data_IF_763708161002
#
_entry.id   IF_763708161002
#
_cell.length_a   1.000
_cell.length_b   1.000
_cell.length_c   1.000
_cell.angle_alpha   90.00
_cell.angle_beta   90.00
_cell.angle_gamma   90.00
#
_symmetry.space_group_name_H-M   'P 1'
#
loop_
_entity.id
_entity.type
_entity.pdbx_description
1 polymer ?
#
# COMPACT_ATOMS: atom_id res chain seq x y z
N UNK A 1 10.26 12.64 -24.37
CA UNK A 1 8.43 12.39 -24.57
C UNK A 1 7.91 11.52 -25.58
N UNK A 2 8.59 11.71 -26.64
CA UNK A 2 8.03 11.28 -27.90
C UNK A 2 7.54 9.46 -27.88
N UNK A 3 8.60 8.58 -27.11
CA UNK A 3 8.08 7.52 -27.30
C UNK A 3 6.42 7.28 -26.37
N UNK A 4 6.80 8.19 -25.11
CA UNK A 4 5.53 8.03 -24.14
C UNK A 4 4.42 8.23 -24.91
N UNK A 5 4.50 9.64 -25.84
CA UNK A 5 3.29 9.88 -26.27
C UNK A 5 2.71 8.71 -27.18
N UNK A 6 3.42 7.29 -27.69
CA UNK A 6 2.95 6.37 -28.38
C UNK A 6 2.78 4.99 -27.26
N UNK A 7 3.58 5.09 -25.96
CA UNK A 7 3.77 3.96 -25.78
C UNK A 7 2.67 3.56 -23.79
N UNK A 8 2.65 5.10 -23.55
CA UNK A 8 1.82 5.32 -22.54
C UNK A 8 1.09 4.33 -22.10
N UNK A 9 1.13 3.59 -20.53
CA UNK A 9 0.01 2.80 -20.21
C UNK A 9 -0.88 3.13 -20.01
N UNK A 10 -2.49 2.67 -20.41
CA UNK A 10 -3.42 2.63 -19.98
C UNK A 10 -3.82 2.36 -18.97
N UNK A 11 -4.63 3.29 -18.29
CA UNK A 11 -4.41 3.10 -16.57
C UNK A 11 -5.98 3.82 -16.30
N UNK A 12 -6.63 3.14 -15.18
CA UNK A 12 -8.18 3.68 -15.27
C UNK A 12 -8.08 5.66 -14.51
N UNK A 13 -6.68 5.93 -13.85
CA UNK A 13 -6.66 7.19 -13.36
C UNK A 13 -5.57 8.26 -13.93
N UNK A 14 -5.12 7.45 -15.30
CA UNK A 14 -4.53 8.33 -16.11
C UNK A 14 -5.07 9.18 -16.95
N UNK A 15 -4.64 10.21 -17.48
CA UNK A 15 -4.98 11.03 -18.77
C UNK A 15 -3.84 10.39 -20.16
N UNK A 16 -4.85 10.05 -20.59
CA UNK A 16 -3.79 9.93 -22.13
C UNK A 16 -3.18 11.21 -23.00
N UNK A 17 -2.17 11.30 -23.41
CA UNK A 17 -1.15 12.25 -23.48
C UNK A 17 -2.01 13.19 -24.97
N UNK A 18 -2.09 12.39 -25.82
CA UNK A 18 -3.23 13.14 -26.75
C UNK A 18 -3.98 13.78 -25.72
N UNK A 19 -5.66 13.71 -24.59
CA UNK A 19 -5.78 14.63 -23.79
C UNK A 19 -4.96 15.46 -23.28
N UNK A 20 -4.01 15.28 -22.59
CA UNK A 20 -2.64 16.26 -22.34
C UNK A 20 -2.37 17.27 -23.38
N UNK A 21 -2.02 16.51 -24.41
CA UNK A 21 -1.83 17.99 -25.43
C UNK A 21 -3.05 18.75 -25.31
N UNK A 22 -4.22 18.57 -25.89
CA UNK A 22 -5.15 19.60 -25.71
C UNK A 22 -4.94 20.67 -24.94
N UNK A 23 -4.14 20.36 -23.87
CA UNK A 23 -4.13 21.49 -22.36
C UNK A 23 -4.67 21.24 -21.10
N UNK A 24 -5.80 19.76 -21.08
CA UNK A 24 -6.22 19.45 -20.43
C UNK A 24 -5.61 18.54 -19.36
N UNK A 25 -5.87 19.04 -18.13
CA UNK A 25 -5.38 18.24 -17.00
C UNK A 25 -5.99 17.13 -15.92
N UNK A 26 -5.47 15.95 -15.35
CA UNK A 26 -6.19 14.74 -14.73
C UNK A 26 -6.73 15.80 -13.77
N UNK A 27 -7.64 15.03 -13.60
CA UNK A 27 -8.24 15.25 -12.13
C UNK A 27 -7.20 14.47 -10.98
N UNK A 28 -7.33 15.47 -9.55
CA UNK A 28 -6.22 15.53 -8.59
C UNK A 28 -6.50 14.54 -8.21
N UNK A 29 -7.93 14.55 -7.61
CA UNK A 29 -8.91 13.38 -6.44
C UNK A 29 -8.31 11.79 -7.26
N UNK A 30 -8.78 11.83 -8.43
CA UNK A 30 -8.04 10.86 -9.39
C UNK A 30 -6.69 10.04 -9.03
N UNK A 31 -5.90 11.24 -9.02
CA UNK A 31 -4.23 11.07 -9.17
C UNK A 31 -3.95 10.27 -7.45
N UNK A 32 -4.34 11.51 -6.71
CA UNK A 32 -4.23 11.29 -5.20
C UNK A 32 -4.47 9.80 -4.70
N UNK A 33 -5.84 9.68 -5.45
CA UNK A 33 -6.52 8.28 -4.79
C UNK A 33 -5.76 7.09 -5.32
N UNK A 34 -5.22 7.23 -6.61
CA UNK A 34 -4.54 6.17 -7.15
C UNK A 34 -2.83 6.06 -6.45
N UNK A 35 -2.48 7.15 -5.92
CA UNK A 35 -0.97 7.18 -5.59
C UNK A 35 -1.31 6.16 -4.19
N UNK A 36 -1.96 7.02 -3.26
CA UNK A 36 -2.07 6.45 -2.35
C UNK A 36 -2.63 4.53 -2.53
N UNK A 37 -3.51 4.35 -3.19
CA UNK A 37 -3.55 3.43 -3.77
C UNK A 37 -2.22 2.07 -3.78
N UNK A 38 -1.30 2.59 -4.54
CA UNK A 38 -0.36 2.02 -5.35
C UNK A 38 1.14 1.81 -4.13
N UNK A 39 0.87 2.77 -3.36
CA UNK A 39 1.65 2.40 -2.24
C UNK A 39 1.74 0.97 -1.30
N UNK A 40 3.25 0.52 -1.97
CA UNK A 40 3.35 -1.08 -1.67
C UNK A 40 2.03 -1.86 -2.21
N UNK A 41 1.91 -1.32 -3.32
CA UNK A 41 0.13 -2.59 -3.88
C UNK A 41 0.94 -2.34 -5.30
N UNK A 42 0.71 -3.50 -6.23
CA UNK A 42 0.99 -3.41 -7.59
C UNK A 42 -0.31 -3.36 -8.25
N UNK A 43 0.04 -2.53 -9.84
CA UNK A 43 -1.30 -2.07 -10.58
C UNK A 43 -1.74 -2.93 -10.19
N UNK A 44 -1.98 -3.78 -10.97
CA UNK A 44 -3.03 -4.98 -11.20
C UNK A 44 -4.20 -5.41 -10.39
N UNK A 45 -3.57 -5.15 -8.84
CA UNK A 45 -4.64 -5.42 -7.42
C UNK A 45 -5.45 -3.64 -7.68
N UNK A 46 -4.13 -2.82 -7.87
CA UNK A 46 -5.42 -1.39 -7.77
C UNK A 46 -6.28 -1.68 -8.62
N UNK A 47 -6.61 -1.58 -9.53
CA UNK A 47 -7.18 -1.00 -11.38
C UNK A 47 -8.72 -1.40 -10.27
N UNK A 48 -8.78 -2.70 -10.01
CA UNK A 48 -10.54 -3.22 -9.60
C UNK A 48 -10.76 -1.97 -8.47
N UNK A 49 -9.52 -1.68 -7.48
CA UNK A 49 -10.63 -1.36 -5.97
C UNK A 49 -10.21 0.49 -6.75
N UNK A 50 -9.80 0.95 -7.22
CA UNK A 50 -9.66 2.36 -8.24
C UNK A 50 -11.05 2.40 -8.96
N UNK A 51 -11.55 1.67 -9.66
CA UNK A 51 -13.02 1.89 -10.17
C UNK A 51 -13.88 1.50 -9.28
N UNK A 52 -14.08 0.43 -8.26
CA UNK A 52 -15.07 0.85 -6.74
C UNK A 52 -15.06 1.45 -6.32
N UNK A 53 -13.74 2.58 -5.86
CA UNK A 53 -13.49 3.40 -4.92
C UNK A 53 -14.53 4.73 -6.28
N UNK A 54 -13.66 4.92 -7.17
CA UNK A 54 -14.74 5.75 -7.89
C UNK A 54 -16.12 5.47 -8.21
N UNK A 55 -16.71 4.56 -8.20
CA UNK A 55 -17.73 4.20 -8.43
C UNK A 55 -18.86 4.77 -6.92
N UNK A 56 -18.08 4.64 -5.77
CA UNK A 56 -18.66 4.79 -4.81
C UNK A 56 -18.92 6.16 -4.46
N UNK A 57 -17.78 7.02 -4.45
CA UNK A 57 -17.17 8.49 -3.73
C UNK A 57 -16.33 8.90 -4.91
N UNK A 58 -17.29 9.35 -6.24
CA UNK A 58 -16.53 10.01 -7.26
C UNK A 58 -15.94 11.23 -7.40
N UNK A 59 -16.25 12.15 -5.91
CA UNK A 59 -15.28 13.25 -5.82
C UNK A 59 -14.88 12.98 -4.20
N UNK A 60 -13.90 14.09 -4.24
CA UNK A 60 -13.26 14.31 -2.50
C UNK A 60 -14.52 14.35 -1.53
N UNK A 61 -15.88 15.09 -2.20
CA UNK A 61 -16.37 15.60 -1.35
C UNK A 61 -17.73 14.66 -0.61
N UNK A 62 -18.02 13.20 -1.96
CA UNK A 62 -18.35 12.16 -1.02
C UNK A 62 -17.43 11.31 -0.41
N UNK A 63 -15.87 11.17 -0.77
CA UNK A 63 -15.26 10.33 0.03
C UNK A 63 -15.06 10.82 1.36
N UNK A 64 -15.01 12.54 1.42
CA UNK A 64 -15.01 12.86 2.98
C UNK A 64 -16.26 12.60 3.95
N UNK A 65 -17.54 12.27 3.48
CA UNK A 65 -18.77 12.63 4.39
C UNK A 65 -19.24 11.02 4.38
N UNK A 66 -17.68 10.08 3.48
CA UNK A 66 -17.73 8.36 3.92
C UNK A 66 -18.08 7.98 5.24
N UNK A 67 -18.77 6.86 5.87
CA UNK A 67 -18.52 6.34 6.59
C UNK A 67 -17.21 5.64 6.81
N UNK A 68 -16.13 5.70 8.26
CA UNK A 68 -14.85 5.01 8.33
C UNK A 68 -15.13 3.52 8.16
N UNK A 69 -16.45 2.49 8.48
CA UNK A 69 -16.39 1.55 8.11
C UNK A 69 -16.95 1.17 6.84
N UNK A 70 -17.54 2.25 5.78
CA UNK A 70 -17.77 1.29 4.74
C UNK A 70 -16.87 1.86 3.53
N UNK A 71 -15.36 3.00 3.83
CA UNK A 71 -14.39 3.03 3.33
C UNK A 71 -13.20 1.55 3.52
N UNK A 72 -13.43 1.54 5.01
CA UNK A 72 -12.64 0.12 5.76
C UNK A 72 -12.94 -0.92 4.99
N UNK A 73 -14.17 -1.33 4.65
CA UNK A 73 -14.56 -2.17 3.89
C UNK A 73 -14.44 -2.17 2.44
N UNK A 74 -14.76 -1.54 1.86
CA UNK A 74 -14.58 -1.42 0.41
C UNK A 74 -12.85 -1.42 0.07
N UNK A 75 -11.79 -1.22 1.25
CA UNK A 75 -10.67 -1.00 1.45
C UNK A 75 -9.83 -2.83 1.28
N UNK A 76 -10.94 -3.47 1.99
CA UNK A 76 -10.56 -4.78 2.92
C UNK A 76 -10.12 -5.80 1.25
N UNK A 77 -8.93 -6.20 1.65
CA UNK A 77 -8.05 -7.07 0.62
C UNK A 77 -7.06 -6.11 0.29
N UNK A 78 -6.68 -4.89 0.09
CA UNK A 78 -5.66 -3.77 -0.66
C UNK A 78 -3.99 -3.90 0.66
N UNK A 79 -4.41 -4.08 1.91
CA UNK A 79 -3.25 -4.01 3.43
C UNK A 79 -2.79 -3.07 3.19
N UNK A 80 -2.49 -2.79 4.31
CA UNK A 80 -1.63 -1.38 5.11
C UNK A 80 -3.07 -0.54 5.01
N UNK A 81 -3.55 -1.24 5.84
CA UNK A 81 -5.02 -0.37 6.11
C UNK A 81 -4.97 0.76 6.59
N UNK A 82 -3.30 1.76 7.29
CA UNK A 82 -3.01 2.97 7.78
C UNK A 82 -3.72 3.63 6.70
N UNK A 83 -3.34 3.85 5.72
CA UNK A 83 -3.30 4.13 4.08
C UNK A 83 -4.99 4.87 3.84
N UNK A 84 -5.82 3.57 4.17
CA UNK A 84 -7.31 4.11 4.45
C UNK A 84 -7.85 5.22 5.31
N UNK A 85 -7.40 4.94 6.62
CA UNK A 85 -7.44 5.86 7.52
C UNK A 85 -7.03 6.97 7.05
N UNK A 86 -6.04 7.08 6.41
CA UNK A 86 -5.18 8.52 6.18
C UNK A 86 -5.74 9.23 4.92
N UNK A 87 -6.27 8.11 3.99
CA UNK A 87 -6.82 8.94 2.74
C UNK A 87 -8.40 9.61 2.90
N UNK A 88 -9.07 8.26 4.22
CA UNK A 88 -10.28 9.18 4.77
C UNK A 88 -10.12 10.63 5.23
N UNK A 89 -9.11 10.82 5.92
CA UNK A 89 -8.47 12.10 7.30
C UNK A 89 -8.24 13.04 6.06
N UNK A 90 -7.54 12.71 4.98
CA UNK A 90 -7.11 13.64 4.08
C UNK A 90 -8.21 14.66 3.29
N UNK A 91 -9.09 13.49 2.72
CA UNK A 91 -10.13 13.68 2.54
C UNK A 91 -11.03 14.74 2.58
N UNK A 92 -10.92 14.75 4.23
CA UNK A 92 -12.13 15.57 5.11
C UNK A 92 -11.02 16.76 5.17
N UNK A 93 -9.94 16.55 5.65
CA UNK A 93 -9.31 18.22 5.53
C UNK A 93 -9.34 18.93 4.53
N UNK A 94 -9.09 18.19 2.93
CA UNK A 94 -9.30 18.68 1.66
C UNK A 94 -10.20 19.49 1.62
N UNK A 95 -11.70 18.49 2.12
CA UNK A 95 -12.99 19.29 1.91
C UNK A 95 -13.24 20.78 3.27
N UNK A 96 -12.79 21.02 4.07
CA UNK A 96 -13.11 21.74 5.74
C UNK A 96 -11.50 22.90 5.39
N UNK A 97 -10.52 22.51 5.05
CA UNK A 97 -9.47 23.58 5.15
C UNK A 97 -9.12 24.03 4.01
N UNK A 98 -9.64 23.15 2.68
CA UNK A 98 -9.42 23.68 1.51
C UNK A 98 -10.43 23.69 0.46
N UNK A 99 -11.72 23.51 0.64
CA UNK A 99 -13.15 23.84 0.08
C UNK A 99 -12.83 22.92 -0.70
N UNK A 100 -12.10 21.61 -0.89
CA UNK A 100 -12.66 20.65 -2.13
C UNK A 100 -11.69 20.78 -3.00
N UNK A 101 -10.86 21.59 -3.25
CA UNK A 101 -9.63 22.09 -3.80
C UNK A 101 -8.43 21.95 -3.22
N UNK A 102 -7.70 20.42 -4.25
CA UNK A 102 -6.57 19.90 -3.81
C UNK A 102 -5.14 21.03 -3.98
N UNK A 103 -4.41 21.28 -2.96
CA UNK A 103 -3.18 22.30 -3.17
C UNK A 103 -2.52 21.85 -3.92
N UNK A 104 -2.04 22.88 -4.81
CA UNK A 104 -0.81 22.38 -5.87
C UNK A 104 0.60 22.17 -5.52
N UNK A 105 1.22 23.29 -4.35
CA UNK A 105 2.30 23.34 -3.93
C UNK A 105 2.61 21.85 -2.83
N UNK A 106 3.60 21.41 -3.32
CA UNK A 106 4.54 20.22 -2.80
C UNK A 106 4.30 20.16 -1.21
N UNK A 107 5.22 21.13 -0.96
CA UNK A 107 5.03 21.39 1.11
C UNK A 107 3.58 21.28 1.32
N UNK A 108 2.77 21.88 1.00
CA UNK A 108 0.95 22.28 1.51
C UNK A 108 0.99 20.11 1.27
N UNK A 109 1.05 19.92 0.22
CA UNK A 109 0.53 18.19 -0.37
C UNK A 109 1.15 17.55 1.26
N UNK A 110 2.18 18.07 1.02
CA UNK A 110 3.47 16.99 2.32
C UNK A 110 2.57 16.99 4.08
N UNK A 111 1.40 18.24 4.47
CA UNK A 111 1.11 18.35 5.22
C UNK A 111 -0.28 17.40 5.84
N UNK A 112 -0.47 16.82 4.22
CA UNK A 112 -1.88 15.87 4.60
C UNK A 112 -1.38 15.06 4.78
N UNK A 113 -2.03 14.19 5.89
CA UNK A 113 -2.31 12.74 6.06
C UNK A 113 -1.48 11.87 4.96
N UNK A 114 -1.22 10.87 4.89
CA UNK A 114 -0.24 10.34 4.51
C UNK A 114 0.19 10.30 2.84
N UNK A 115 0.13 12.00 2.60
CA UNK A 115 1.07 12.09 2.08
C UNK A 115 2.22 12.30 2.08
N UNK A 116 3.22 11.50 1.75
CA UNK A 116 4.67 11.82 2.02
C UNK A 116 5.73 12.43 0.62
N UNK A 117 6.99 12.38 0.84
CA UNK A 117 7.80 13.10 -0.48
C UNK A 117 7.60 12.68 -1.44
N UNK A 118 7.37 11.47 -1.70
CA UNK A 118 7.39 11.18 -2.92
C UNK A 118 5.84 10.91 -3.77
N UNK A 119 4.78 11.27 -2.53
CA UNK A 119 2.88 10.88 -2.84
C UNK A 119 2.85 12.48 -3.21
N UNK A 120 3.22 13.46 -2.70
CA UNK A 120 3.33 15.18 -2.86
C UNK A 120 4.04 15.32 -4.36
N UNK A 121 5.51 14.88 -4.90
CA UNK A 121 5.46 15.44 -5.92
C UNK A 121 4.69 14.25 -7.19
N UNK A 122 4.56 13.51 -6.98
CA UNK A 122 3.78 12.68 -7.92
C UNK A 122 2.13 13.34 -8.17
N UNK A 123 1.82 14.22 -7.29
CA UNK A 123 0.61 14.73 -7.31
C UNK A 123 0.94 15.59 -7.87
N UNK A 124 1.37 16.73 -7.46
CA UNK A 124 2.32 18.36 -7.71
C UNK A 124 2.74 18.02 -9.27
N UNK A 125 3.70 17.06 -9.90
CA UNK A 125 4.08 16.62 -11.57
C UNK A 125 2.77 16.15 -12.04
N UNK A 126 1.92 15.48 -11.56
CA UNK A 126 1.22 14.81 -12.84
C UNK A 126 -0.20 15.28 -12.61
N UNK A 127 -0.68 16.14 -11.36
CA UNK A 127 -2.38 16.67 -11.88
C UNK A 127 -2.07 18.43 -11.86
N UNK A 128 -0.81 19.21 -11.77
CA UNK A 128 -0.78 20.46 -12.01
C UNK A 128 0.31 20.64 -12.68
N UNK A 129 1.25 19.44 -13.34
CA UNK A 129 2.63 19.86 -14.30
C UNK A 129 3.33 20.71 -13.86
N UNK A 130 3.41 20.46 -12.46
CA UNK A 130 4.45 21.67 -11.53
C UNK A 130 5.83 20.52 -11.81
N UNK A 131 7.19 20.94 -12.05
CA UNK A 131 8.47 20.65 -12.51
C UNK A 131 8.85 20.26 -10.79
N UNK A 132 8.26 18.98 -10.86
CA UNK A 132 8.80 18.00 -9.18
C UNK A 132 9.22 16.79 -9.96
N UNK A 133 10.43 16.50 -9.17
CA UNK A 133 11.11 15.16 -9.23
C UNK A 133 10.24 13.97 -8.65
N UNK A 134 9.64 13.15 -9.79
CA UNK A 134 9.09 11.62 -9.07
C UNK A 134 10.06 10.60 -9.07
N UNK A 135 10.35 10.03 -8.04
CA UNK A 135 11.67 8.83 -7.91
C UNK A 135 10.72 8.23 -6.73
N UNK A 136 10.09 6.96 -7.79
CA UNK A 136 9.75 5.74 -7.23
C UNK A 136 10.98 4.42 -7.77
N UNK A 137 10.99 3.21 -7.08
CA UNK A 137 11.98 1.68 -7.66
C UNK A 137 12.00 1.88 -9.00
N UNK A 138 11.30 2.11 -10.08
CA UNK A 138 11.40 2.37 -11.44
C UNK A 138 12.37 2.94 -11.47
N UNK A 139 11.92 4.67 -11.12
CA UNK A 139 13.08 5.53 -11.56
C UNK A 139 14.09 5.76 -11.08
N UNK A 140 14.44 4.88 -9.85
CA UNK A 140 15.78 4.46 -8.93
C UNK A 140 16.57 3.92 -10.05
N UNK A 141 16.05 2.20 -10.57
CA UNK A 141 16.52 1.35 -11.56
C UNK A 141 16.85 2.26 -12.80
N UNK A 142 16.15 2.82 -13.31
CA UNK A 142 15.94 3.44 -14.63
C UNK A 142 17.43 4.64 -14.88
N UNK A 143 17.21 5.24 -13.32
CA UNK A 143 18.75 6.21 -12.87
C UNK A 143 19.88 5.34 -12.79
N UNK A 144 20.09 4.69 -11.69
CA UNK A 144 21.07 3.39 -12.07
C UNK A 144 21.85 3.22 -12.76
N UNK A 145 20.59 3.35 -13.63
CA UNK A 145 21.06 2.07 -15.06
C UNK A 145 21.47 3.23 -16.02
N UNK A 146 21.34 4.06 -16.35
CA UNK A 146 21.31 5.46 -17.20
C UNK A 146 22.88 5.55 -16.99
N UNK A 147 23.35 6.41 -15.28
CA UNK A 147 24.58 6.59 -14.95
C UNK A 147 25.35 5.80 -14.57
N UNK A 148 24.68 4.21 -14.97
CA UNK A 148 26.06 3.56 -14.50
C UNK A 148 26.11 3.28 -12.98
N UNK A 149 25.49 3.71 -12.03
CA UNK A 149 25.50 3.48 -10.43
C UNK A 149 26.01 2.63 -9.90
N UNK A 150 26.93 2.15 -9.51
CA UNK A 150 27.07 1.36 -8.38
C UNK A 150 27.03 1.35 -7.06
N UNK A 151 26.70 2.04 -6.57
CA UNK A 151 26.71 2.18 -5.28
C UNK A 151 25.33 1.93 -4.79
N UNK A 152 25.00 0.71 -3.88
CA UNK A 152 23.96 0.24 -3.54
C UNK A 152 22.67 0.93 -2.66
N UNK A 153 21.68 0.75 -3.38
CA UNK A 153 20.59 0.96 -2.49
C UNK A 153 20.32 0.20 -0.95
N UNK A 154 20.16 1.53 -0.19
CA UNK A 154 19.55 2.67 -0.03
C UNK A 154 20.14 3.69 -0.03
N UNK A 155 21.64 3.44 0.08
CA UNK A 155 22.73 4.46 0.26
C UNK A 155 22.67 5.47 -1.45
N UNK A 156 22.31 5.00 -2.32
CA UNK A 156 22.63 5.72 -3.30
C UNK A 156 21.41 6.27 -3.42
N UNK A 157 20.39 6.59 -3.16
CA UNK A 157 18.80 7.16 -3.26
C UNK A 157 19.15 8.71 -3.16
N UNK A 158 19.34 9.31 -2.27
CA UNK A 158 20.02 10.83 -3.00
C UNK A 158 20.62 11.32 -4.03
N UNK A 159 22.01 10.51 -4.49
CA UNK A 159 21.95 10.49 -5.60
C UNK A 159 21.38 10.77 -6.85
N UNK A 160 20.73 9.47 -6.53
CA UNK A 160 19.73 8.93 -7.94
C UNK A 160 18.44 9.89 -7.83
N UNK A 161 17.84 10.35 -6.82
CA UNK A 161 17.31 11.46 -7.47
C UNK A 161 17.73 13.10 -7.30
N UNK A 162 18.88 13.29 -7.53
CA UNK A 162 19.71 14.35 -8.16
C UNK A 162 19.80 14.04 -9.32
N UNK A 163 20.17 13.01 -9.55
CA UNK A 163 20.30 12.83 -11.20
C UNK A 163 18.97 12.77 -12.23
N UNK A 164 17.69 12.25 -11.55
CA UNK A 164 16.22 12.32 -12.07
C UNK A 164 16.28 14.38 -12.17
N UNK A 165 16.49 14.56 -10.43
CA UNK A 165 15.85 16.04 -10.87
C UNK A 165 16.36 17.13 -12.47
N UNK A 166 18.02 16.73 -12.59
CA UNK A 166 18.53 17.09 -13.30
C UNK A 166 18.08 16.71 -15.24
N UNK A 167 17.49 15.66 -14.87
CA UNK A 167 16.39 15.46 -16.12
C UNK A 167 15.21 15.58 -16.16
N UNK A 168 14.77 16.36 -15.33
CA UNK A 168 13.20 16.66 -15.21
C UNK A 168 12.95 17.90 -15.75
N UNK A 169 11.97 17.71 -17.28
CA UNK A 169 12.00 18.97 -17.72
C UNK A 169 10.73 19.92 -16.78
N UNK A 170 11.09 20.85 -17.82
CA UNK A 170 10.17 22.05 -17.10
C UNK A 170 8.14 22.04 -17.65
N UNK A 171 8.29 21.84 -18.74
CA UNK A 171 6.99 21.49 -19.27
C UNK A 171 6.73 20.35 -19.60
N UNK A 172 5.64 19.48 -19.61
CA UNK A 172 4.89 18.29 -19.44
C UNK A 172 5.77 17.13 -18.39
N UNK A 173 6.09 17.70 -17.32
CA UNK A 173 6.63 17.26 -16.26
C UNK A 173 6.10 15.61 -15.58
N UNK A 174 4.75 16.24 -15.43
CA UNK A 174 3.82 14.66 -15.14
C UNK A 174 3.82 13.61 -15.92
N UNK A 175 3.76 14.26 -17.25
CA UNK A 175 4.13 13.06 -18.20
C UNK A 175 5.53 12.16 -18.32
N UNK A 176 5.86 13.23 -17.75
CA UNK A 176 7.97 12.74 -18.27
C UNK A 176 7.97 11.84 -16.99
N UNK A 177 7.57 11.74 -15.61
CA UNK A 177 7.49 11.21 -14.17
C UNK A 177 6.63 10.10 -14.99
N UNK A 178 5.30 9.97 -15.73
CA UNK A 178 4.97 8.75 -15.86
C UNK A 178 5.38 8.12 -16.90
N UNK A 179 6.46 8.84 -17.66
CA UNK A 179 6.69 7.96 -18.84
C UNK A 179 8.30 7.39 -18.56
N UNK A 180 9.32 7.97 -17.21
CA UNK A 180 10.01 7.09 -16.79
C UNK A 180 9.87 5.73 -16.21
N UNK A 181 8.63 5.68 -15.28
CA UNK A 181 8.24 4.93 -14.60
C UNK A 181 7.51 3.71 -15.11
N UNK A 182 6.89 4.16 -16.43
CA UNK A 182 6.53 3.10 -17.52
C UNK A 182 7.66 2.28 -18.35
N UNK A 183 9.01 3.42 -18.70
CA UNK A 183 9.96 2.80 -19.00
C UNK A 183 10.85 2.12 -18.32
N UNK A 184 10.55 2.22 -17.04
CA UNK A 184 10.82 1.05 -15.75
C UNK A 184 9.93 -0.33 -15.73
N UNK A 185 8.81 0.07 -16.04
CA UNK A 185 8.01 -0.73 -15.91
C UNK A 185 8.04 -1.83 -17.40
N UNK A 186 8.01 -1.57 -18.33
CA UNK A 186 7.62 -2.55 -19.75
C UNK A 186 9.05 -2.64 -19.92
N UNK A 187 10.12 -1.62 -20.11
CA UNK A 187 11.14 -1.70 -21.25
C UNK A 187 12.14 -2.13 -19.84
N UNK A 188 12.93 -1.58 -19.27
CA UNK A 188 13.81 -1.53 -18.32
C UNK A 188 14.12 -2.15 -17.04
N UNK A 189 13.32 -3.52 -17.69
CA UNK A 189 12.38 -4.42 -16.57
C UNK A 189 13.49 -4.97 -15.52
N UNK A 190 13.38 -5.52 -13.93
CA UNK A 190 14.79 -5.40 -13.16
C UNK A 190 15.41 -6.89 -13.65
N UNK A 191 14.61 -7.92 -13.87
CA UNK A 191 15.52 -9.16 -14.30
C UNK A 191 16.02 -9.33 -15.91
N UNK A 192 15.34 -8.52 -16.69
CA UNK A 192 15.54 -8.43 -18.29
C UNK A 192 14.77 -7.57 -18.90
N UNK A 193 16.05 -6.30 -19.03
CA UNK A 193 15.51 -5.10 -19.28
C UNK A 193 16.19 -5.41 -21.05
N UNK A 194 15.19 -5.19 -22.13
CA UNK A 194 15.17 -4.77 -23.18
C UNK A 194 15.51 -3.53 -23.99
N UNK A 195 16.81 -3.71 -23.76
CA UNK A 195 18.10 -2.44 -24.08
C UNK A 195 17.41 -2.22 -25.80
N UNK A 196 17.24 -2.94 -26.51
CA UNK A 196 17.21 -2.90 -28.06
C UNK A 196 15.75 -1.66 -28.04
N UNK A 197 15.05 -2.08 -27.41
CA UNK A 197 13.54 -1.09 -27.63
C UNK A 197 13.64 0.33 -26.61
N UNK A 198 14.85 0.38 -25.57
CA UNK A 198 14.44 1.47 -24.97
C UNK A 198 15.70 2.63 -25.45
N UNK A 199 14.13 3.79 -25.78
CA UNK A 199 14.52 5.33 -26.27
C UNK A 199 16.16 6.07 -25.23
N UNK A 200 16.52 5.33 -24.68
CA UNK A 200 17.78 5.83 -24.32
C UNK A 200 18.82 5.43 -24.37
N UNK A 201 19.05 4.05 -25.33
CA UNK A 201 19.88 2.99 -25.66
C UNK A 201 21.36 3.45 -25.88
N UNK A 202 21.28 4.63 -26.28
CA UNK A 202 22.32 5.04 -26.99
C UNK A 202 23.07 6.06 -26.20
N UNK A 203 22.20 6.42 -25.14
CA UNK A 203 23.19 7.37 -23.78
C UNK A 203 22.86 6.40 -22.56
N UNK A 204 22.81 5.24 -22.32
CA UNK A 204 22.57 4.37 -21.17
C UNK A 204 23.87 3.71 -21.19
N UNK A 205 24.47 4.58 -19.72
CA UNK A 205 26.18 3.40 -19.59
C UNK A 205 25.95 2.40 -19.26
N UNK A 206 25.12 1.51 -18.53
CA UNK A 206 25.01 0.50 -17.86
C UNK A 206 24.56 -0.53 -19.16
N UNK A 207 24.46 0.24 -20.39
CA UNK A 207 23.80 -0.56 -21.49
C UNK A 207 25.27 -1.06 -22.47
N UNK A 208 25.91 0.37 -22.48
CA UNK A 208 27.17 0.17 -23.52
C UNK A 208 28.27 -0.37 -22.47
N UNK A 209 28.57 -0.35 -21.16
CA UNK A 209 28.81 -1.47 -20.43
C UNK A 209 28.43 -2.64 -20.12
N UNK A 210 27.48 -3.49 -20.68
CA UNK A 210 26.77 -4.75 -20.41
C UNK A 210 26.48 -5.04 -18.65
N UNK A 211 26.19 -3.88 -17.86
CA UNK A 211 25.93 -3.69 -16.55
C UNK A 211 24.69 -3.92 -16.14
N UNK A 212 23.80 -3.38 -17.03
CA UNK A 212 22.38 -3.32 -16.78
C UNK A 212 21.52 -4.29 -15.89
N UNK A 213 21.80 -5.47 -15.54
CA UNK A 213 21.33 -6.39 -14.96
C UNK A 213 21.89 -6.71 -13.55
N UNK A 214 22.85 -5.85 -13.40
CA UNK A 214 23.42 -5.97 -12.44
C UNK A 214 22.79 -4.98 -11.50
N UNK A 215 21.74 -3.55 -11.90
CA UNK A 215 22.06 -2.58 -11.49
C UNK A 215 20.15 -2.55 -11.13
N UNK A 216 19.56 -1.63 -10.22
CA UNK A 216 20.56 -1.00 -8.91
C UNK A 216 21.01 -2.00 -8.48
N UNK A 217 22.63 -2.09 -7.25
CA UNK A 217 22.83 -2.90 -6.13
C UNK A 217 22.26 -2.55 -5.37
N UNK A 218 21.55 -3.64 -4.26
CA UNK A 218 20.77 -3.29 -3.02
C UNK A 218 21.87 -4.12 -1.85
N UNK A 219 22.01 -3.70 -0.72
CA UNK A 219 22.10 -3.93 0.75
C UNK A 219 21.37 -4.92 0.76
N UNK A 220 22.11 -6.39 1.51
CA UNK A 220 21.62 -7.47 2.03
C UNK A 220 20.48 -6.96 2.75
N UNK A 221 19.59 -7.60 2.75
CA UNK A 221 18.35 -6.87 3.88
C UNK A 221 18.97 -8.09 5.09
N UNK A 222 18.72 -7.23 6.17
CA UNK A 222 18.64 -7.94 7.55
C UNK A 222 17.84 -9.77 7.75
N UNK A 223 17.83 -10.42 8.39
CA UNK A 223 17.13 -11.36 8.50
C UNK A 223 15.86 -10.82 9.55
N UNK A 224 15.00 -11.39 8.90
CA UNK A 224 13.80 -10.72 9.31
C UNK A 224 13.99 -11.85 10.96
N UNK A 225 13.43 -10.95 11.71
CA UNK A 225 12.89 -11.99 13.58
C UNK A 225 11.94 -12.29 13.23
N UNK A 226 11.94 -13.49 14.01
CA UNK A 226 10.69 -14.47 14.33
C UNK A 226 9.79 -13.87 15.79
N UNK A 227 8.96 -13.73 15.30
CA UNK A 227 7.51 -12.93 17.06
C UNK A 227 7.15 -13.97 17.18
N UNK A 228 6.24 -14.63 18.35
CA UNK A 228 5.36 -15.65 18.75
C UNK A 228 4.16 -14.95 19.31
N UNK A 229 3.10 -15.18 19.15
CA UNK A 229 1.82 -14.74 19.66
C UNK A 229 1.14 -15.90 19.91
N UNK A 230 0.15 -15.96 20.77
CA UNK A 230 -1.54 -16.30 21.13
C UNK A 230 -2.62 -15.74 20.41
N UNK A 231 -3.60 -16.44 19.71
CA UNK A 231 -5.12 -15.68 19.41
C UNK A 231 -5.85 -16.61 19.96
N UNK A 232 -6.68 -15.98 20.64
CA UNK A 232 -7.84 -16.99 21.49
C UNK A 232 -9.14 -16.93 21.12
N UNK A 233 -9.70 -17.70 20.59
CA UNK A 233 -11.02 -17.59 19.69
C UNK A 233 -12.03 -18.22 20.50
N UNK A 234 -13.01 -17.63 20.77
CA UNK A 234 -14.43 -17.82 21.90
C UNK A 234 -15.11 -17.55 20.79
N UNK A 235 -16.46 -18.94 21.16
CA UNK A 235 -17.47 -19.31 20.20
C UNK A 235 -18.62 -19.20 21.29
N UNK A 236 -19.55 -18.90 21.14
CA UNK A 236 -21.04 -19.25 21.53
C UNK A 236 -21.94 -20.08 20.74
N UNK A 237 -22.49 -20.64 21.67
CA UNK A 237 -23.61 -21.80 21.06
C UNK A 237 -24.25 -21.19 19.66
N UNK A 238 -24.11 -20.42 19.59
CA UNK A 238 -25.30 -19.48 18.92
C UNK A 238 -24.07 -19.10 18.02
N UNK A 239 -23.29 -19.44 17.35
CA UNK A 239 -21.96 -18.81 17.00
C UNK A 239 -21.47 -17.86 16.70
N UNK A 240 -21.67 -16.90 17.67
CA UNK A 240 -21.23 -15.78 17.66
C UNK A 240 -20.01 -15.69 18.50
N UNK A 241 -18.83 -14.92 17.30
CA UNK A 241 -17.05 -14.84 17.65
C UNK A 241 -17.32 -13.35 18.64
N UNK A 242 -16.34 -13.91 19.62
CA UNK A 242 -15.45 -12.84 19.93
C UNK A 242 -14.89 -12.03 19.39
N UNK A 243 -14.70 -10.83 19.29
CA UNK A 243 -13.38 -9.81 18.46
C UNK A 243 -13.01 -8.73 19.04
N UNK A 244 -12.03 -8.20 19.55
CA UNK A 244 -11.61 -7.24 19.68
C UNK A 244 -11.09 -5.92 18.85
N UNK A 245 -11.53 -4.80 18.95
CA UNK A 245 -10.96 -3.81 18.29
C UNK A 245 -9.04 -3.48 18.69
N UNK A 246 -8.54 -3.96 17.42
CA UNK A 246 -6.70 -3.17 18.09
C UNK A 246 -7.11 -1.98 18.31
N UNK A 247 -5.68 -1.52 19.06
CA UNK A 247 -5.79 0.20 19.13
C UNK A 247 -5.02 0.52 18.09
N UNK A 248 -6.21 1.89 17.91
CA UNK A 248 -6.02 2.97 16.61
C UNK A 248 -4.27 3.22 15.97
N UNK A 249 -3.27 2.90 17.04
CA UNK A 249 -1.88 3.04 16.61
C UNK A 249 -1.23 1.79 16.13
N UNK A 250 -0.30 1.57 15.55
CA UNK A 250 0.58 0.32 15.48
C UNK A 250 0.19 -1.01 14.50
N UNK A 251 0.58 -1.72 14.51
CA UNK A 251 0.72 -2.85 13.57
C UNK A 251 -0.90 -3.02 13.81
N UNK A 252 -2.03 -3.56 12.36
CA UNK A 252 -3.10 -3.95 12.31
C UNK A 252 -4.17 -2.70 13.33
N UNK A 253 -3.38 -1.52 13.64
CA UNK A 253 -4.42 -0.38 14.52
C UNK A 253 -5.76 -0.29 14.01
N UNK A 254 -6.63 -0.20 14.89
CA UNK A 254 -8.39 0.27 14.62
C UNK A 254 -9.09 -0.97 13.64
N UNK A 255 -8.13 -2.13 13.38
CA UNK A 255 -8.81 -3.22 12.64
C UNK A 255 -9.52 -4.36 14.06
N UNK A 256 -10.53 -5.24 13.56
CA UNK A 256 -11.04 -6.09 14.09
C UNK A 256 -10.05 -7.20 14.31
N UNK A 257 -9.76 -7.92 15.45
CA UNK A 257 -8.97 -9.26 15.37
C UNK A 257 -9.83 -9.81 16.34
N UNK A 258 -8.77 -10.94 16.27
CA UNK A 258 -8.72 -12.49 17.86
C UNK A 258 -8.37 -11.38 19.01
N UNK A 259 -8.61 -11.56 20.28
CA UNK A 259 -8.19 -11.05 21.51
C UNK A 259 -6.07 -12.19 21.47
N UNK A 260 -5.86 -11.76 21.78
CA UNK A 260 -4.25 -12.47 21.90
C UNK A 260 -3.15 -11.36 22.55
N UNK A 261 -2.18 -12.62 22.84
CA UNK A 261 -0.94 -11.73 23.83
C UNK A 261 -0.45 -10.70 22.68
N UNK A 262 0.54 -10.02 22.85
CA UNK A 262 1.93 -9.43 22.42
C UNK A 262 2.35 -10.16 21.56
N UNK A 263 2.82 -9.97 20.35
CA UNK A 263 3.73 -10.68 19.60
C UNK A 263 5.46 -10.37 19.64
N UNK A 264 5.86 -11.02 20.68
CA UNK A 264 7.48 -11.19 21.18
C UNK A 264 8.12 -12.29 20.33
N UNK A 265 9.68 -11.74 20.41
CA UNK A 265 10.34 -12.72 20.39
C UNK A 265 10.91 -14.03 21.42
N UNK A 266 10.31 -13.66 22.34
CA UNK A 266 10.08 -14.75 22.92
C UNK A 266 8.82 -15.52 23.18
N UNK A 267 9.07 -16.93 23.75
CA UNK A 267 7.88 -17.44 24.47
C UNK A 267 6.39 -16.70 24.97
N UNK A 268 5.08 -16.62 24.24
CA UNK A 268 4.44 -15.27 24.51
C UNK A 268 3.66 -15.64 26.13
N UNK A 269 3.85 -14.89 26.33
CA UNK A 269 2.63 -15.57 28.00
C UNK A 269 1.16 -15.58 27.56
N UNK A 270 0.41 -16.70 28.13
CA UNK A 270 -0.71 -16.89 27.87
C UNK A 270 -1.73 -15.76 28.94
N UNK A 271 -2.31 -15.51 27.84
CA UNK A 271 -3.32 -14.16 28.58
C UNK A 271 -4.57 -14.01 27.93
N UNK A 272 -5.10 -15.50 28.34
CA UNK A 272 -6.65 -15.63 28.23
C UNK A 272 -7.63 -14.61 28.23
N UNK A 273 -8.31 -13.93 27.63
CA UNK A 273 -9.28 -12.69 27.45
C UNK A 273 -10.09 -12.92 28.92
N UNK A 274 -10.25 -14.15 29.21
CA UNK A 274 -11.39 -15.08 30.51
C UNK A 274 -11.30 -16.00 31.21
N UNK A 275 -11.47 -16.35 31.69
CA UNK A 275 -11.71 -17.82 32.40
C UNK A 275 -12.22 -18.65 31.39
N UNK A 276 -11.84 -19.79 30.62
CA UNK A 276 -12.44 -20.45 30.12
C UNK A 276 -12.04 -22.13 29.89
N UNK A 277 -12.51 -22.73 29.38
CA UNK A 277 -11.44 -24.00 28.53
C UNK A 277 -11.15 -24.03 27.56
N UNK A 278 -9.84 -23.24 27.44
CA UNK A 278 -9.33 -23.04 26.08
C UNK A 278 -8.14 -24.30 25.79
N UNK A 279 -8.50 -24.56 24.55
CA UNK A 279 -7.88 -25.93 24.21
C UNK A 279 -7.15 -25.34 22.75
N UNK A 280 -6.09 -25.83 22.95
CA UNK A 280 -5.12 -25.44 21.95
C UNK A 280 -5.56 -26.30 21.00
N UNK A 281 -5.56 -25.55 19.21
CA UNK A 281 -6.06 -25.76 17.79
C UNK A 281 -4.67 -26.04 17.32
N UNK A 282 -4.65 -27.54 16.64
CA UNK A 282 -3.89 -28.23 16.06
C UNK A 282 -2.58 -27.32 15.00
N UNK A 283 -1.48 -27.25 15.15
CA UNK A 283 -0.89 -26.05 14.08
C UNK A 283 -0.47 -25.15 14.39
N UNK A 284 -0.10 -23.99 13.47
CA UNK A 284 0.16 -22.48 13.75
C UNK A 284 -0.23 -21.77 12.72
N UNK A 285 -0.47 -20.59 12.87
CA UNK A 285 -0.50 -19.88 11.40
C UNK A 285 0.58 -18.82 11.42
N UNK A 286 1.11 -19.11 9.72
CA UNK A 286 2.29 -18.60 9.78
C UNK A 286 1.95 -17.29 8.94
N UNK A 287 2.52 -16.03 9.03
CA UNK A 287 2.36 -14.67 8.26
C UNK A 287 3.63 -14.09 8.66
N UNK A 288 3.76 -13.48 7.29
CA UNK A 288 4.92 -12.45 7.27
C UNK A 288 5.18 -11.33 6.79
N UNK A 289 5.10 -10.33 7.79
CA UNK A 289 5.05 -8.87 7.83
C UNK A 289 6.52 -7.99 7.44
N UNK A 290 6.39 -6.93 6.90
CA UNK A 290 7.78 -6.22 6.21
C UNK A 290 8.93 -6.24 7.02
N UNK A 291 8.84 -6.30 8.04
CA UNK A 291 10.15 -6.66 9.26
C UNK A 291 10.28 -7.94 9.97
N UNK A 292 8.68 -8.31 9.64
CA UNK A 292 9.43 -10.00 10.88
C UNK A 292 8.56 -10.53 9.93
N UNK A 293 8.89 -12.43 10.85
CA UNK A 293 7.95 -13.52 10.43
C UNK A 293 7.19 -13.38 11.83
N UNK A 294 5.49 -13.85 11.78
CA UNK A 294 4.82 -14.15 12.72
C UNK A 294 4.20 -15.46 12.63
N UNK A 295 4.75 -16.25 14.02
CA UNK A 295 3.88 -17.43 14.35
C UNK A 295 2.94 -17.63 15.49
N UNK A 296 1.95 -18.12 15.04
CA UNK A 296 1.02 -17.61 16.10
C UNK A 296 0.39 -19.03 16.87
N UNK A 297 0.39 -19.31 17.91
CA UNK A 297 -0.74 -20.60 18.24
C UNK A 297 -2.02 -20.06 18.68
N UNK A 298 -2.85 -20.55 18.59
CA UNK A 298 -3.94 -20.54 18.47
C UNK A 298 -5.09 -21.28 19.63
N UNK A 299 -6.04 -20.62 20.33
CA UNK A 299 -6.43 -21.39 21.15
C UNK A 299 -7.76 -21.09 21.28
N UNK A 300 -8.56 -21.94 21.17
CA UNK A 300 -10.49 -21.98 20.88
C UNK A 300 -10.96 -22.48 22.36
N UNK A 301 -12.46 -21.76 22.78
CA UNK A 301 -13.12 -21.99 23.84
C UNK A 301 -14.43 -21.92 23.58
N UNK A 302 -15.49 -22.76 23.37
CA UNK A 302 -16.56 -22.08 23.70
C UNK A 302 -17.35 -21.72 25.24
N UNK A 303 -18.13 -20.56 24.60
CA UNK A 303 -18.00 -19.37 26.19
C UNK A 303 -20.25 -19.35 26.20
N UNK A 304 -20.86 -19.46 27.28
CA UNK A 304 -21.74 -18.54 27.48
C UNK A 304 -22.31 -17.18 28.04
N UNK A 305 -20.57 -16.68 27.96
CA UNK A 305 -20.48 -15.33 28.27
C UNK A 305 -20.97 -14.26 27.87
N UNK A 306 -21.82 -13.75 29.00
CA UNK A 306 -22.83 -12.45 28.50
C UNK A 306 -22.56 -10.88 28.87
N UNK A 307 -21.18 -10.66 29.30
CA UNK A 307 -20.53 -9.59 29.70
C UNK A 307 -20.51 -8.70 28.51
N UNK A 308 -21.05 -7.69 28.78
CA UNK A 308 -20.71 -6.68 27.68
C UNK A 308 -19.63 -5.87 27.43
N UNK A 309 -18.88 -6.17 28.14
CA UNK A 309 -17.22 -5.82 27.75
C UNK A 309 -17.16 -6.65 26.70
N UNK A 310 -17.19 -7.61 26.37
CA UNK A 310 -17.06 -8.36 25.35
C UNK A 310 -17.95 -8.14 23.73
N UNK A 311 -17.12 -7.60 22.96
CA UNK A 311 -17.88 -7.94 22.07
C UNK A 311 -18.04 -9.00 20.88
N UNK A 312 -18.91 -9.74 21.13
CA UNK A 312 -19.39 -10.76 20.36
C UNK A 312 -20.16 -10.82 19.39
N UNK A 313 -19.83 -11.02 17.92
CA UNK A 313 -20.34 -10.95 16.70
C UNK A 313 -21.11 -11.44 16.16
N UNK A 314 -22.37 -11.86 15.88
CA UNK A 314 -23.24 -12.72 15.80
C UNK A 314 -22.90 -12.87 14.12
N UNK A 315 -23.25 -14.62 14.09
CA UNK A 315 -23.13 -15.27 12.98
C UNK A 315 -23.51 -14.77 11.66
N UNK A 316 -24.26 -14.21 11.85
CA UNK A 316 -25.17 -13.36 10.88
C UNK A 316 -24.54 -12.16 10.59
N UNK A 317 -23.54 -11.47 10.99
CA UNK A 317 -22.98 -10.18 10.91
C UNK A 317 -21.53 -10.70 10.92
N UNK A 318 -20.48 -11.38 11.05
CA UNK A 318 -19.30 -12.07 10.79
C UNK A 318 -18.99 -12.60 9.17
N UNK A 319 -17.60 -11.17 9.01
CA UNK A 319 -17.56 -11.97 7.58
C UNK A 319 -15.60 -12.24 8.17
N UNK A 320 -15.36 -13.14 7.73
CA UNK A 320 -14.27 -13.20 7.79
C UNK A 320 -13.35 -12.72 6.44
N UNK A 321 -13.78 -12.44 5.85
CA UNK A 321 -13.13 -11.41 4.76
C UNK A 321 -12.64 -9.82 5.18
N UNK A 322 -13.67 -9.49 5.95
CA UNK A 322 -13.51 -8.06 6.73
C UNK A 322 -12.30 -8.11 8.20
N UNK A 323 -11.63 -9.33 7.95
CA UNK A 323 -10.41 -9.43 8.79
C UNK A 323 -8.91 -9.15 8.24
N UNK A 324 -8.00 -8.51 8.72
CA UNK A 324 -6.78 -8.61 8.40
C UNK A 324 -6.21 -10.30 8.01
N UNK A 325 -5.67 -10.45 6.90
CA UNK A 325 -5.40 -12.07 6.40
C UNK A 325 -4.93 -12.79 7.83
N UNK A 326 -3.63 -11.92 8.36
CA UNK A 326 -3.20 -12.94 9.68
C UNK A 326 -4.65 -13.71 10.62
N UNK A 327 -5.65 -12.72 10.96
CA UNK A 327 -6.68 -13.25 11.22
C UNK A 327 -7.88 -13.98 10.54
N UNK A 328 -7.84 -13.95 9.74
CA UNK A 328 -8.60 -14.85 8.65
C UNK A 328 -7.83 -16.20 8.71
N UNK A 329 -6.80 -16.68 8.62
CA UNK A 329 -5.92 -17.60 8.40
C UNK A 329 -6.59 -18.10 10.01
N UNK A 330 -6.30 -17.35 11.58
CA UNK A 330 -6.85 -18.00 12.38
C UNK A 330 -7.89 -18.44 12.37
N UNK A 331 -8.99 -17.90 11.93
CA UNK A 331 -10.11 -18.24 11.25
C UNK A 331 -10.11 -19.57 10.59
N UNK A 332 -9.77 -19.71 9.65
CA UNK A 332 -9.86 -20.77 9.21
C UNK A 332 -8.69 -22.05 9.60
N UNK A 333 -7.91 -21.62 10.23
CA UNK A 333 -7.39 -23.09 11.27
C UNK A 333 -8.55 -23.42 12.33
N UNK A 334 -8.71 -22.32 12.59
CA UNK A 334 -10.10 -23.18 13.60
C UNK A 334 -11.12 -23.71 12.84
N UNK A 335 -11.56 -23.40 11.93
CA UNK A 335 -12.40 -24.00 11.27
C UNK A 335 -12.18 -25.44 10.57
N UNK A 336 -11.11 -25.81 9.88
CA UNK A 336 -10.39 -26.68 9.54
C UNK A 336 -10.47 -27.78 10.49
N UNK A 337 -10.33 -27.72 11.70
CA UNK A 337 -9.91 -28.72 12.64
C UNK A 337 -11.60 -29.24 12.58
N UNK A 338 -12.78 -28.43 12.68
CA UNK A 338 -14.19 -28.56 12.90
C UNK A 338 -14.85 -29.60 11.43
N UNK A 339 -13.83 -29.74 10.49
CA UNK A 339 -14.40 -30.92 9.20
C UNK A 339 -13.42 -31.83 9.34
#
# INVERSE_FOLDING_TARGET
LDWYDIHAREMPWRMPPTERASGSLPDPYRIWLSEIMLQQTTVVAVKEYFIKFITLWPNVFELAIAKDADVMAAWAGLGYYARARNLLKCARIIVSDYGGIFPQDRAQLQELPGIGPYTSAAVASIAFDHMETVVDGNVERVMSRLFDVHVPLPTSKGMLTELAKNLTPKCRSGDYAQAVMDLGATVCSPKSPRCVLCPWADVCLAHKRGTAVQLPKKLKKPLKAVRLGIAYVALRSNQAVLLEKRPDRGLLGGMLGWPGSDWTETEPISTPPFEANWVRVPGEVLHTFTHFHLRLQVMKAQTEMSDKNFNFVPKNKFRPEDLPTVMRKVWNLVVAENE
#
